data_IF_621534840055
#
_entry.id   IF_621534840055
#
_cell.length_a   1.000
_cell.length_b   1.000
_cell.length_c   1.000
_cell.angle_alpha   90.00
_cell.angle_beta   90.00
_cell.angle_gamma   90.00
#
_symmetry.space_group_name_H-M   'P 1'
#
loop_
_entity.id
_entity.type
_entity.pdbx_description
1 polymer ?
#
# COMPACT_ATOMS: atom_id res chain seq x y z
N UNK A 1 -25.57 9.93 -18.03
CA UNK A 1 -25.71 11.50 -17.05
C UNK A 1 -25.22 10.48 -15.75
N UNK A 2 -24.91 9.68 -15.26
CA UNK A 2 -24.29 9.38 -13.92
C UNK A 2 -22.75 9.55 -13.94
N UNK A 3 -22.43 9.06 -15.01
CA UNK A 3 -20.71 9.26 -15.32
C UNK A 3 -20.48 10.74 -15.35
N UNK A 4 -20.94 11.07 -16.44
CA UNK A 4 -20.89 12.56 -16.48
C UNK A 4 -20.97 13.87 -14.93
N UNK A 5 -21.87 12.99 -14.09
CA UNK A 5 -21.93 13.73 -12.95
C UNK A 5 -20.88 13.73 -12.38
N UNK A 6 -20.17 12.22 -12.13
CA UNK A 6 -18.92 11.35 -11.66
C UNK A 6 -17.73 12.36 -12.32
N UNK A 7 -17.49 12.82 -13.44
CA UNK A 7 -16.62 13.43 -14.36
C UNK A 7 -16.63 15.34 -13.61
N UNK A 8 -17.88 16.08 -13.66
CA UNK A 8 -17.79 16.72 -13.12
C UNK A 8 -17.55 17.20 -11.67
N UNK A 9 -17.84 16.00 -10.70
CA UNK A 9 -17.45 16.38 -9.80
C UNK A 9 -16.01 16.03 -8.96
N UNK A 10 -15.32 15.07 -10.05
CA UNK A 10 -13.79 14.85 -9.78
C UNK A 10 -13.09 16.19 -10.53
N UNK A 11 -13.38 16.71 -11.38
CA UNK A 11 -13.40 18.02 -11.55
C UNK A 11 -13.46 19.47 -11.02
N UNK A 12 -14.25 19.89 -10.01
CA UNK A 12 -14.38 20.37 -9.12
C UNK A 12 -13.57 20.08 -8.11
N UNK A 13 -13.81 19.23 -7.76
CA UNK A 13 -13.38 18.29 -6.32
C UNK A 13 -12.14 17.44 -6.25
N UNK A 14 -11.38 17.24 -7.49
CA UNK A 14 -9.98 16.75 -7.35
C UNK A 14 -9.00 17.52 -7.97
N UNK A 15 -9.27 17.51 -9.00
CA UNK A 15 -8.43 18.31 -9.81
C UNK A 15 -8.72 19.56 -10.57
N UNK A 16 -9.37 20.29 -9.56
CA UNK A 16 -9.92 21.99 -9.53
C UNK A 16 -8.83 22.34 -8.86
N UNK A 17 -8.32 24.05 -8.55
CA UNK A 17 -7.39 24.41 -7.49
C UNK A 17 -7.49 24.25 -6.22
N UNK A 18 -6.52 24.21 -5.86
CA UNK A 18 -6.09 23.58 -4.41
C UNK A 18 -6.96 23.70 -3.06
N UNK A 19 -7.57 24.93 -3.42
CA UNK A 19 -8.29 25.50 -2.33
C UNK A 19 -9.88 25.00 -2.47
N UNK A 20 -9.81 24.21 -3.66
CA UNK A 20 -11.31 23.86 -4.06
C UNK A 20 -11.50 22.64 -3.97
N UNK A 21 -9.97 21.73 -3.44
CA UNK A 21 -10.18 20.10 -3.40
C UNK A 21 -10.42 20.02 -2.11
N UNK A 22 -11.38 18.32 -2.44
CA UNK A 22 -11.48 17.92 -0.82
C UNK A 22 -10.27 17.13 -0.73
N UNK A 23 -10.47 17.11 0.84
CA UNK A 23 -9.23 16.29 1.33
C UNK A 23 -9.16 14.73 1.23
N UNK A 24 -10.37 14.41 0.39
CA UNK A 24 -10.65 12.74 -0.32
C UNK A 24 -10.00 13.06 -1.50
N UNK A 25 -9.34 12.67 -2.03
CA UNK A 25 -8.59 12.60 -3.36
C UNK A 25 -8.83 11.45 -3.91
N UNK A 26 -8.79 9.86 -3.16
CA UNK A 26 -9.22 8.68 -3.37
C UNK A 26 -10.51 8.56 -4.43
N UNK A 27 -11.54 8.84 -3.72
CA UNK A 27 -12.24 8.14 -4.38
C UNK A 27 -13.19 8.60 -5.75
N UNK A 28 -13.14 9.63 -6.29
CA UNK A 28 -13.49 9.98 -7.39
C UNK A 28 -12.38 9.76 -8.83
N UNK A 29 -11.37 9.70 -8.99
CA UNK A 29 -10.27 9.03 -9.35
C UNK A 29 -10.35 7.60 -9.87
N UNK A 30 -10.74 7.03 -8.38
CA UNK A 30 -11.08 5.64 -7.95
C UNK A 30 -11.93 5.20 -9.04
N UNK A 31 -13.33 6.00 -8.70
CA UNK A 31 -14.34 5.40 -9.35
C UNK A 31 -14.23 5.74 -10.90
N UNK A 32 -13.76 6.76 -11.07
CA UNK A 32 -13.84 6.85 -12.40
C UNK A 32 -13.05 6.09 -13.17
N UNK A 33 -11.71 5.36 -13.02
CA UNK A 33 -11.10 4.27 -13.52
C UNK A 33 -12.12 2.72 -13.60
N UNK A 34 -12.78 2.79 -12.78
CA UNK A 34 -13.35 1.52 -12.54
C UNK A 34 -14.68 1.35 -13.34
N UNK A 35 -15.51 2.99 -13.67
CA UNK A 35 -16.20 3.13 -14.51
C UNK A 35 -16.00 3.45 -16.11
N UNK A 36 -14.77 3.71 -16.26
CA UNK A 36 -14.41 3.22 -17.49
C UNK A 36 -14.01 2.12 -17.94
N UNK A 37 -13.39 1.24 -16.86
CA UNK A 37 -12.91 0.28 -16.60
C UNK A 37 -14.20 -0.98 -17.67
N UNK A 38 -15.22 -0.71 -16.95
CA UNK A 38 -16.27 -1.13 -17.44
C UNK A 38 -17.70 -0.88 -18.46
N UNK A 39 -17.05 0.23 -18.63
CA UNK A 39 -17.30 0.71 -20.36
C UNK A 39 -16.39 0.24 -21.29
N UNK A 40 -15.24 -0.57 -20.91
CA UNK A 40 -14.47 -0.68 -21.93
C UNK A 40 -13.40 0.68 -22.57
N UNK A 41 -13.83 1.66 -22.04
CA UNK A 41 -12.76 2.70 -22.02
C UNK A 41 -11.40 2.69 -21.49
N UNK A 42 -10.40 1.39 -22.24
CA UNK A 42 -9.60 1.68 -21.29
C UNK A 42 -8.53 2.75 -21.07
N UNK A 43 -8.02 3.35 -22.39
CA UNK A 43 -7.92 4.75 -22.11
C UNK A 43 -7.69 5.97 -21.35
N UNK A 44 -9.17 5.94 -20.89
CA UNK A 44 -10.09 7.01 -20.20
C UNK A 44 -9.56 6.31 -18.70
N UNK A 45 -9.81 4.99 -18.89
CA UNK A 45 -9.25 4.84 -17.43
C UNK A 45 -8.05 4.78 -16.67
N UNK A 46 -7.14 4.87 -17.90
CA UNK A 46 -5.66 4.77 -17.65
C UNK A 46 -5.13 6.03 -17.39
N UNK A 47 -5.88 7.12 -17.95
CA UNK A 47 -6.01 8.62 -18.37
C UNK A 47 -6.27 9.30 -16.71
N UNK A 48 -7.39 8.82 -15.98
CA UNK A 48 -7.86 9.08 -14.62
C UNK A 48 -6.82 8.72 -13.74
N UNK A 49 -6.16 7.80 -13.84
CA UNK A 49 -5.01 7.50 -12.84
C UNK A 49 -3.61 8.56 -13.10
N UNK A 50 -3.55 8.64 -14.47
CA UNK A 50 -2.44 9.09 -14.74
C UNK A 50 -2.49 11.20 -14.54
N UNK A 51 -3.51 11.30 -14.65
CA UNK A 51 -3.93 12.52 -14.31
C UNK A 51 -4.01 13.06 -12.58
N UNK A 52 -4.29 12.24 -11.85
CA UNK A 52 -4.44 12.03 -10.66
C UNK A 52 -3.04 12.08 -9.84
N UNK A 53 -1.92 10.89 -10.36
CA UNK A 53 -0.54 10.91 -10.07
C UNK A 53 0.15 11.77 -10.47
N UNK A 54 0.05 12.68 -12.09
CA UNK A 54 0.82 13.85 -11.84
C UNK A 54 0.59 15.19 -10.89
N UNK A 55 -0.87 15.22 -10.89
CA UNK A 55 -0.98 16.27 -9.71
C UNK A 55 -0.91 15.74 -8.30
N UNK A 56 -0.03 14.81 -7.77
CA UNK A 56 0.03 14.40 -6.75
C UNK A 56 1.94 14.44 -6.30
N UNK A 57 1.84 13.95 -7.43
CA UNK A 57 3.82 14.16 -7.50
C UNK A 57 4.14 15.19 -7.70
N UNK A 58 3.47 16.34 -8.53
CA UNK A 58 3.72 17.83 -8.67
C UNK A 58 3.55 18.76 -6.98
N UNK A 59 2.08 18.26 -6.00
CA UNK A 59 2.48 18.78 -4.77
C UNK A 59 3.25 18.19 -3.68
N UNK A 60 3.36 17.03 -4.37
CA UNK A 60 4.71 16.37 -3.38
C UNK A 60 5.92 17.14 -3.67
N UNK A 61 6.18 16.96 -4.83
CA UNK A 61 7.54 17.64 -5.06
C UNK A 61 7.76 19.53 -4.99
N UNK A 62 6.75 20.23 -4.68
CA UNK A 62 6.25 21.04 -4.28
C UNK A 62 6.87 21.48 -2.71
N UNK A 63 6.33 20.28 -1.92
CA UNK A 63 6.34 20.57 -0.52
C UNK A 63 7.05 20.01 0.02
N UNK A 64 7.85 18.48 -0.56
CA UNK A 64 8.83 17.67 -0.25
C UNK A 64 7.67 16.56 0.69
N UNK A 65 8.75 15.27 0.62
CA UNK A 65 8.17 14.15 0.74
C UNK A 65 8.23 14.01 2.66
N UNK A 66 7.01 14.04 3.37
CA UNK A 66 7.44 13.90 4.66
C UNK A 66 6.41 15.60 5.22
N UNK A 67 6.04 16.23 4.52
CA UNK A 67 5.43 17.86 4.64
C UNK A 67 3.84 17.15 5.00
N UNK A 68 3.55 16.35 4.09
CA UNK A 68 1.67 16.17 4.43
C UNK A 68 1.77 14.52 3.96
N UNK A 69 1.63 13.91 5.36
CA UNK A 69 1.07 12.55 5.04
C UNK A 69 0.54 11.75 4.39
N UNK A 70 -1.00 12.62 4.00
CA UNK A 70 -2.27 12.26 3.32
C UNK A 70 -1.48 12.41 1.84
N UNK A 71 -0.95 13.34 1.38
CA UNK A 71 -0.69 13.92 -0.04
C UNK A 71 0.47 12.31 -0.57
N UNK A 72 1.02 11.98 0.56
CA UNK A 72 2.22 11.34 0.31
C UNK A 72 1.56 9.87 0.64
N UNK A 73 0.89 9.69 0.64
CA UNK A 73 -0.11 8.32 1.19
C UNK A 73 -1.57 7.91 -0.21
N UNK A 74 -1.60 9.31 -0.48
CA UNK A 74 -2.16 9.05 -1.88
C UNK A 74 -1.66 9.07 -3.68
N UNK A 75 -0.12 9.77 -3.15
CA UNK A 75 0.57 9.37 -4.40
C UNK A 75 0.91 8.16 -4.15
N UNK A 76 1.03 7.55 -3.16
CA UNK A 76 1.67 6.01 -3.34
C UNK A 76 0.54 5.21 -3.58
N UNK A 77 -0.60 5.43 -3.20
CA UNK A 77 -1.58 4.45 -3.41
C UNK A 77 -2.09 4.67 -5.34
N UNK A 78 -1.74 5.58 -5.71
CA UNK A 78 -2.37 5.83 -7.10
C UNK A 78 -0.90 5.12 -8.07
N UNK A 79 0.32 5.41 -7.30
CA UNK A 79 1.01 4.26 -7.99
C UNK A 79 1.05 3.35 -8.18
N UNK A 80 0.46 2.19 -6.70
CA UNK A 80 0.27 0.89 -6.73
C UNK A 80 -0.82 0.51 -7.42
N UNK A 81 -1.90 1.15 -7.64
CA UNK A 81 -3.18 0.81 -8.46
C UNK A 81 -2.68 1.11 -9.91
N UNK A 82 -1.67 1.69 -10.50
CA UNK A 82 -1.19 1.86 -11.61
C UNK A 82 0.27 1.00 -12.16
N UNK A 83 0.30 0.20 -11.32
CA UNK A 83 1.77 -0.40 -11.31
C UNK A 83 3.22 0.00 -11.34
N UNK A 84 2.99 1.61 -11.18
CA UNK A 84 3.85 2.18 -11.59
C UNK A 84 5.28 1.84 -10.46
N UNK A 85 5.86 0.87 -10.49
CA UNK A 85 7.11 0.20 -9.40
C UNK A 85 8.02 0.70 -9.89
N UNK A 86 8.70 1.29 -10.53
CA UNK A 86 10.04 1.98 -10.70
C UNK A 86 10.10 3.30 -10.12
N UNK A 87 8.32 4.04 -9.90
CA UNK A 87 8.10 5.47 -9.12
C UNK A 87 7.93 5.24 -8.05
N UNK A 88 7.33 4.03 -7.52
CA UNK A 88 7.14 3.55 -5.83
C UNK A 88 8.85 2.77 -5.68
N UNK A 89 9.73 2.34 -6.08
CA UNK A 89 11.41 2.15 -5.64
C UNK A 89 11.58 3.12 -5.44
N UNK A 90 11.43 4.44 -6.19
CA UNK A 90 11.86 5.73 -5.27
C UNK A 90 11.04 6.49 -4.34
N UNK A 91 9.88 6.32 -4.28
CA UNK A 91 9.18 6.51 -4.17
C UNK A 91 9.47 6.23 -2.13
N UNK A 92 9.01 4.85 -2.16
CA UNK A 92 9.40 4.08 -0.56
C UNK A 92 10.72 4.71 0.41
N UNK A 93 11.68 4.65 -0.33
CA UNK A 93 12.89 4.59 0.33
C UNK A 93 12.26 6.37 1.47
N UNK A 94 12.30 7.39 0.28
CA UNK A 94 12.13 8.29 0.97
C UNK A 94 10.69 8.83 2.09
N UNK A 95 9.90 8.11 1.54
CA UNK A 95 8.53 7.44 2.62
C UNK A 95 8.80 7.33 4.20
N UNK A 96 10.27 5.89 3.95
CA UNK A 96 10.25 5.41 5.13
C UNK A 96 11.51 6.12 5.88
N UNK A 97 12.17 7.30 5.22
CA UNK A 97 13.52 8.24 6.05
C UNK A 97 12.31 9.52 6.37
N UNK A 98 11.16 9.84 5.82
CA UNK A 98 10.32 11.23 7.09
C UNK A 98 9.52 10.21 7.51
N UNK A 99 9.28 9.13 7.98
CA UNK A 99 8.21 8.10 8.89
C UNK A 99 8.96 7.26 9.76
N UNK A 100 10.20 7.49 10.18
CA UNK A 100 11.02 5.99 10.41
C UNK A 100 10.22 5.40 11.70
N UNK A 101 8.95 6.15 12.81
CA UNK A 101 8.53 5.26 13.47
C UNK A 101 7.42 4.75 13.52
N UNK A 102 7.04 4.80 12.09
CA UNK A 102 5.84 4.22 11.49
C UNK A 102 6.26 2.79 10.43
N UNK A 103 5.68 1.76 11.02
CA UNK A 103 5.41 0.38 10.09
C UNK A 103 5.26 0.31 8.79
N UNK A 104 4.49 1.13 8.75
CA UNK A 104 3.12 1.21 7.54
C UNK A 104 3.99 0.70 5.72
N UNK A 105 5.23 1.97 5.54
CA UNK A 105 5.68 1.91 4.78
C UNK A 105 6.49 0.82 4.58
N UNK A 106 7.56 0.47 5.61
CA UNK A 106 8.63 -0.56 5.54
C UNK A 106 7.05 -1.77 5.03
N UNK A 107 6.63 -1.91 5.99
CA UNK A 107 5.56 -3.37 4.99
C UNK A 107 4.76 -3.11 4.03
N UNK A 108 4.71 -2.26 3.57
CA UNK A 108 3.65 -1.68 2.13
C UNK A 108 4.98 -1.86 1.57
N UNK A 109 6.20 -1.54 1.37
CA UNK A 109 7.20 -1.70 0.00
C UNK A 109 7.41 -2.99 -0.08
N UNK A 110 7.77 -4.12 1.44
CA UNK A 110 8.17 -5.43 1.30
C UNK A 110 6.76 -6.09 0.60
N UNK A 111 5.63 -6.08 0.92
CA UNK A 111 4.51 -6.36 -0.28
C UNK A 111 4.42 -6.01 -1.47
N UNK A 112 4.62 -5.12 -1.70
CA UNK A 112 4.96 -4.71 -3.15
C UNK A 112 6.23 -5.39 -3.61
N UNK A 113 7.60 -5.35 -3.32
CA UNK A 113 8.41 -6.58 -3.34
C UNK A 113 8.00 -7.99 -3.36
N UNK A 114 7.24 -8.38 -2.70
CA UNK A 114 7.03 -9.89 -2.64
C UNK A 114 6.14 -10.40 -3.72
N UNK A 115 5.29 -9.29 -3.97
CA UNK A 115 4.49 -9.71 -4.90
C UNK A 115 5.12 -9.79 -6.39
N UNK A 116 6.47 -8.72 -6.35
CA UNK A 116 7.27 -9.00 -7.66
C UNK A 116 8.48 -9.84 -7.44
N UNK A 117 8.31 -10.70 -6.55
CA UNK A 117 9.53 -12.32 -6.17
C UNK A 117 10.29 -11.39 -6.01
N UNK A 118 10.65 -10.18 -5.64
CA UNK A 118 12.30 -9.63 -4.65
C UNK A 118 12.35 -9.90 -3.64
N UNK A 119 11.94 -11.23 -3.31
CA UNK A 119 11.65 -11.91 -2.09
C UNK A 119 12.66 -11.42 -0.60
N UNK A 120 14.35 -11.24 -1.47
CA UNK A 120 15.36 -10.52 -0.36
C UNK A 120 15.55 -9.69 0.14
N UNK A 121 15.17 -8.43 -0.95
CA UNK A 121 14.71 -7.06 -0.71
C UNK A 121 13.59 -6.98 0.51
N UNK A 122 12.04 -7.89 -0.02
CA UNK A 122 11.22 -7.66 0.95
C UNK A 122 11.59 -8.24 1.84
N UNK A 123 12.27 -9.20 2.33
CA UNK A 123 13.06 -9.47 3.63
C UNK A 123 13.70 -8.13 4.67
N UNK A 124 14.34 -7.66 3.97
CA UNK A 124 14.88 -6.43 4.37
C UNK A 124 13.71 -5.12 5.26
N UNK A 125 13.04 -5.00 4.35
CA UNK A 125 11.79 -4.18 4.32
C UNK A 125 10.88 -4.39 5.78
N UNK A 126 10.72 -5.59 5.58
CA UNK A 126 9.72 -6.12 6.57
C UNK A 126 10.10 -5.94 7.73
N UNK A 127 11.62 -6.81 7.68
CA UNK A 127 11.97 -6.57 9.16
C UNK A 127 12.18 -5.21 10.05
N UNK A 128 12.24 -4.22 9.26
CA UNK A 128 12.10 -3.04 9.74
C UNK A 128 10.76 -3.04 10.24
N UNK A 129 9.48 -3.45 9.39
CA UNK A 129 8.01 -2.54 9.74
C UNK A 129 7.93 -4.12 10.68
N UNK A 130 8.46 -4.80 11.10
CA UNK A 130 7.84 -5.83 12.01
C UNK A 130 8.11 -5.82 13.15
N UNK A 131 9.70 -4.84 13.78
CA UNK A 131 10.19 -4.46 14.74
C UNK A 131 9.28 -3.13 14.86
N UNK A 132 8.78 -2.47 14.48
CA UNK A 132 7.55 -1.69 15.01
C UNK A 132 6.29 -1.55 14.79
N UNK A 133 5.53 -2.78 14.17
CA UNK A 133 4.23 -2.99 14.38
C UNK A 133 4.52 -3.93 15.74
N UNK A 134 2.68 -3.23 16.16
CA UNK A 134 2.11 -3.79 17.29
C UNK A 134 0.78 -4.04 17.23
N UNK A 135 -0.19 -4.49 18.48
CA UNK A 135 -1.19 -5.11 18.08
C UNK A 135 -1.60 -6.46 16.74
N UNK A 136 -2.71 -5.84 16.39
CA UNK A 136 -2.90 -6.83 14.78
C UNK A 136 -2.29 -6.58 14.15
N UNK A 137 -1.47 -5.34 13.57
CA UNK A 137 -0.70 -5.20 13.16
C UNK A 137 0.47 -5.75 12.75
N UNK A 138 0.64 -5.71 13.67
CA UNK A 138 2.52 -7.31 14.07
C UNK A 138 1.63 -8.32 13.64
N UNK A 139 0.59 -8.95 13.73
CA UNK A 139 0.17 -10.28 13.09
C UNK A 139 0.58 -10.20 11.66
N UNK A 140 0.07 -9.50 11.22
CA UNK A 140 -0.17 -9.08 9.43
C UNK A 140 1.61 -8.99 8.98
N UNK A 141 2.18 -8.02 9.83
CA UNK A 141 3.67 -8.26 9.68
C UNK A 141 4.32 -9.37 9.68
N UNK A 142 3.81 -10.15 11.16
CA UNK A 142 4.71 -11.61 11.06
C UNK A 142 3.94 -12.50 9.74
N UNK A 143 2.84 -12.38 9.40
CA UNK A 143 2.13 -13.55 8.44
C UNK A 143 3.09 -13.19 6.74
N UNK A 144 3.25 -11.71 6.73
CA UNK A 144 3.99 -10.91 5.45
C UNK A 144 6.08 -11.90 5.12
N UNK A 145 6.32 -11.50 6.65
CA UNK A 145 7.50 -11.98 6.68
C UNK A 145 7.59 -13.86 6.81
N UNK A 146 6.58 -14.36 7.18
CA UNK A 146 6.68 -15.97 7.50
C UNK A 146 7.09 -16.14 5.97
N UNK A 147 5.64 -15.71 5.26
CA UNK A 147 5.37 -16.08 3.70
C UNK A 147 6.89 -15.73 2.87
N UNK A 148 7.78 -14.60 2.90
CA UNK A 148 9.03 -13.90 2.46
C UNK A 148 10.42 -15.12 2.77
N UNK A 149 10.06 -15.42 4.36
CA UNK A 149 11.26 -16.41 4.40
C UNK A 149 10.94 -17.55 3.56
N UNK A 150 9.55 -18.40 3.76
CA UNK A 150 9.22 -19.66 2.89
C UNK A 150 9.94 -19.49 1.62
N UNK A 151 9.35 -18.16 0.54
CA UNK A 151 9.90 -18.49 -0.66
C UNK A 151 11.75 -18.26 -0.76
N UNK A 152 11.68 -17.72 0.41
CA UNK A 152 13.64 -17.73 0.21
C UNK A 152 14.19 -19.22 1.15
N UNK A 153 13.45 -19.84 1.55
CA UNK A 153 13.76 -21.47 1.95
C UNK A 153 13.80 -21.63 3.31
N UNK A 154 13.44 -20.47 4.28
CA UNK A 154 13.63 -20.48 5.52
C UNK A 154 12.18 -20.62 6.32
N UNK A 155 11.69 -21.91 6.03
CA UNK A 155 10.57 -22.35 6.34
C UNK A 155 10.11 -23.00 7.93
N UNK A 156 11.62 -23.08 8.54
CA UNK A 156 11.87 -23.51 10.03
C UNK A 156 11.76 -22.39 10.64
N UNK A 157 12.24 -21.17 10.42
CA UNK A 157 12.10 -19.93 10.87
C UNK A 157 10.66 -19.34 10.78
N UNK A 158 10.02 -18.98 9.75
CA UNK A 158 8.69 -18.86 9.63
C UNK A 158 7.74 -19.53 10.01
N UNK A 159 8.03 -21.00 10.52
CA UNK A 159 7.06 -21.45 11.29
C UNK A 159 6.84 -21.26 13.02
N UNK A 160 8.40 -21.14 13.22
CA UNK A 160 8.74 -20.57 14.21
C UNK A 160 8.03 -19.08 14.86
N UNK A 161 8.39 -18.18 13.97
CA UNK A 161 7.64 -16.39 14.13
C UNK A 161 6.48 -16.97 14.29
N UNK A 162 5.60 -17.85 13.16
CA UNK A 162 4.16 -17.92 13.38
C UNK A 162 3.61 -18.41 14.70
N UNK A 163 4.17 -19.49 14.84
CA UNK A 163 3.55 -20.31 16.44
C UNK A 163 3.97 -19.00 17.19
N UNK A 164 4.97 -18.54 17.63
CA UNK A 164 5.22 -17.45 18.60
C UNK A 164 4.57 -16.43 18.56
N UNK A 165 3.93 -15.75 17.47
CA UNK A 165 2.91 -14.77 17.16
C UNK A 165 1.54 -15.66 17.67
N UNK A 166 1.49 -16.16 17.22
CA UNK A 166 0.58 -17.31 17.46
C UNK A 166 -0.33 -17.20 19.03
N UNK A 167 0.78 -17.72 19.64
CA UNK A 167 0.99 -17.68 21.43
C UNK A 167 0.46 -16.50 21.81
N UNK A 168 1.38 -15.55 21.33
CA UNK A 168 1.19 -14.04 21.72
C UNK A 168 -0.21 -13.41 21.46
N UNK A 169 -0.80 -13.83 20.39
CA UNK A 169 -1.82 -13.27 20.01
C UNK A 169 -3.27 -14.05 20.75
N UNK A 170 -3.38 -15.13 20.97
CA UNK A 170 -4.21 -15.95 21.63
C UNK A 170 -5.41 -15.36 22.28
N UNK A 171 -6.19 -14.94 22.36
CA UNK A 171 -7.82 -14.40 23.08
C UNK A 171 -7.85 -12.83 22.82
N UNK A 172 -6.79 -12.21 21.97
CA UNK A 172 -6.91 -10.75 21.48
C UNK A 172 -7.19 -10.55 20.23
N UNK A 173 -6.94 -11.52 18.87
CA UNK A 173 -6.94 -10.69 17.77
C UNK A 173 -7.55 -12.11 17.02
N UNK A 174 -9.07 -12.43 17.16
CA UNK A 174 -9.03 -13.11 16.40
C UNK A 174 -9.43 -13.42 14.85
N UNK A 175 -9.56 -12.25 14.26
CA UNK A 175 -9.58 -12.50 12.93
C UNK A 175 -8.63 -12.45 12.22
N UNK A 176 -7.08 -11.54 12.95
CA UNK A 176 -5.98 -11.81 12.69
C UNK A 176 -5.14 -12.88 12.44
N UNK A 177 -5.97 -13.41 13.33
CA UNK A 177 -4.97 -15.28 13.67
C UNK A 177 -6.12 -16.18 12.44
N UNK A 178 -7.31 -16.06 11.88
CA UNK A 178 -7.72 -16.43 10.70
C UNK A 178 -6.66 -16.79 9.59
N UNK A 179 -5.77 -15.67 8.97
CA UNK A 179 -4.56 -15.70 8.45
C UNK A 179 -3.27 -15.80 8.77
N UNK A 180 -3.16 -15.98 10.34
CA UNK A 180 -1.74 -16.29 10.69
C UNK A 180 -2.11 -17.93 10.31
N UNK A 181 -3.10 -18.73 10.42
CA UNK A 181 -3.58 -20.00 10.65
C UNK A 181 -3.14 -20.38 9.58
N UNK A 182 -3.82 -19.73 8.06
CA UNK A 182 -3.96 -19.76 6.94
C UNK A 182 -2.21 -19.57 6.21
N UNK A 183 -1.74 -18.99 6.78
CA UNK A 183 0.05 -18.59 6.61
C UNK A 183 0.56 -19.84 7.51
N UNK A 184 0.15 -20.50 8.81
CA UNK A 184 0.86 -22.19 9.57
C UNK A 184 0.86 -23.04 8.40
N UNK A 185 -0.81 -23.45 7.29
CA UNK A 185 -0.98 -24.22 6.55
C UNK A 185 -0.18 -23.98 5.42
N UNK A 186 -0.09 -23.16 4.68
CA UNK A 186 0.44 -22.94 3.48
C UNK A 186 2.19 -22.93 3.73
N UNK A 187 2.61 -22.99 4.70
CA UNK A 187 4.47 -23.51 5.09
C UNK A 187 4.11 -25.00 5.67
N UNK A 188 2.96 -25.90 5.92
CA UNK A 188 3.77 -27.23 6.10
C UNK A 188 3.61 -27.92 4.68
#
# INVERSE_FOLDING_TARGET
KALARLEAHAESRVFGSRKDRCADMRSAPYLLNAVYKELGEKEKAQAAFERIIALLQKDVDDLEVGADRNLDDNLRFFLELAGRDADLDRLYPKLIAAYPADYVYSYRYAKNLHGRKEDAKALERIEKGFALSYGGNRINSAVLKARILGRLGRKEEALKLLESEKKAAKGRFPRELEGLEQALKELK
#
